data_IF_017665130812
#
_entry.id   IF_017665130812
#
_cell.length_a   1.000
_cell.length_b   1.000
_cell.length_c   1.000
_cell.angle_alpha   90.00
_cell.angle_beta   90.00
_cell.angle_gamma   90.00
#
_symmetry.space_group_name_H-M   'P 1'
#
loop_
_entity.id
_entity.type
_entity.pdbx_description
1 polymer ?
#
# COMPACT_ATOMS: atom_id res chain seq x y z
N UNK A 1 9.90 10.93 -35.43
CA UNK A 1 8.37 11.67 -35.06
C UNK A 1 7.28 10.08 -34.85
N UNK A 2 7.47 9.35 -35.91
CA UNK A 2 6.42 8.00 -36.10
C UNK A 2 6.64 7.15 -34.64
N UNK A 3 7.94 7.22 -34.75
CA UNK A 3 7.78 6.42 -33.19
C UNK A 3 7.55 6.41 -31.70
N UNK A 4 7.76 8.06 -31.72
CA UNK A 4 7.26 9.41 -30.94
C UNK A 4 5.71 9.32 -30.65
N UNK A 5 5.09 9.35 -31.70
CA UNK A 5 3.55 9.14 -32.18
C UNK A 5 2.72 7.85 -31.50
N UNK A 6 3.38 6.69 -31.99
CA UNK A 6 2.92 5.48 -31.67
C UNK A 6 3.24 4.81 -30.19
N UNK A 7 4.19 5.64 -29.41
CA UNK A 7 4.51 5.36 -28.38
C UNK A 7 3.68 6.39 -27.28
N UNK A 8 3.17 7.42 -27.74
CA UNK A 8 2.08 8.24 -27.29
C UNK A 8 0.71 7.95 -27.15
N UNK A 9 0.52 7.32 -28.64
CA UNK A 9 -0.91 6.43 -28.49
C UNK A 9 -0.98 5.26 -27.92
N UNK A 10 -0.05 4.19 -27.69
CA UNK A 10 0.05 3.27 -26.95
C UNK A 10 -0.19 3.34 -25.47
N UNK A 11 0.69 5.01 -25.00
CA UNK A 11 0.73 5.11 -23.59
C UNK A 11 -0.67 5.77 -23.16
N UNK A 12 -1.44 6.54 -23.94
CA UNK A 12 -3.13 6.51 -24.06
C UNK A 12 -4.01 5.67 -24.08
N UNK A 13 -4.03 4.67 -24.65
CA UNK A 13 -4.86 3.44 -24.75
C UNK A 13 -4.66 2.66 -23.86
N UNK A 14 -3.06 2.37 -22.65
CA UNK A 14 -3.07 1.76 -22.06
C UNK A 14 -3.67 2.42 -20.62
N UNK A 15 -3.40 3.94 -20.84
CA UNK A 15 -3.87 5.04 -19.39
C UNK A 15 -5.66 4.43 -19.37
N UNK A 16 -6.24 4.45 -20.47
CA UNK A 16 -7.28 4.53 -20.72
C UNK A 16 -8.12 3.04 -20.29
N UNK A 17 -7.44 1.98 -20.49
CA UNK A 17 -7.80 0.57 -20.54
C UNK A 17 -7.59 0.13 -19.09
N UNK A 18 -6.30 0.92 -17.65
CA UNK A 18 -5.86 0.63 -17.03
C UNK A 18 -7.17 1.33 -16.14
N UNK A 19 -7.57 2.62 -16.30
CA UNK A 19 -8.40 3.51 -15.27
C UNK A 19 -9.99 2.53 -15.81
N UNK A 20 -10.06 2.09 -16.93
CA UNK A 20 -11.20 0.82 -16.89
C UNK A 20 -11.45 0.21 -16.10
N UNK A 21 -10.15 -1.10 -15.97
CA UNK A 21 -10.00 -2.40 -14.93
C UNK A 21 -10.09 -2.24 -14.38
N UNK A 22 -9.33 -0.85 -13.03
CA UNK A 22 -9.69 -0.61 -11.96
C UNK A 22 -10.85 -0.27 -11.55
N UNK A 23 -11.75 0.50 -11.81
CA UNK A 23 -13.19 1.03 -12.18
C UNK A 23 -14.01 -0.24 -12.18
N UNK A 24 -13.95 -1.10 -12.88
CA UNK A 24 -15.02 -2.12 -12.58
C UNK A 24 -14.09 -3.67 -11.89
N UNK A 25 -12.72 -3.20 -11.29
CA UNK A 25 -12.28 -3.85 -10.30
C UNK A 25 -13.35 -3.55 -9.13
N UNK A 26 -13.32 -2.06 -8.61
CA UNK A 26 -13.63 -1.44 -7.39
C UNK A 26 -15.31 -1.61 -7.26
N UNK A 27 -16.00 -1.24 -8.58
CA UNK A 27 -17.68 -1.66 -8.62
C UNK A 27 -17.99 -3.51 -8.71
N UNK A 28 -17.39 -4.16 -9.19
CA UNK A 28 -17.36 -5.86 -8.63
C UNK A 28 -17.15 -6.04 -7.49
N UNK A 29 -16.52 -5.40 -6.37
CA UNK A 29 -16.08 -6.07 -5.30
C UNK A 29 -16.80 -4.99 -3.93
N UNK A 30 -17.60 -3.46 -4.58
CA UNK A 30 -18.15 -3.10 -3.98
C UNK A 30 -19.65 -3.26 -3.96
N UNK A 31 -19.91 -4.46 -4.97
CA UNK A 31 -21.40 -4.74 -5.16
C UNK A 31 -22.09 -5.50 -3.70
N UNK A 32 -23.62 -4.92 -4.05
CA UNK A 32 -24.01 -5.47 -2.46
C UNK A 32 -23.43 -4.46 -0.80
N UNK A 33 -22.50 -4.06 -1.53
CA UNK A 33 -22.09 -2.99 -0.26
C UNK A 33 -22.48 -1.57 -0.55
N UNK A 34 -23.31 -1.60 0.85
CA UNK A 34 -23.40 -0.02 1.41
C UNK A 34 -22.47 1.08 1.45
N UNK A 35 -21.67 0.40 2.39
CA UNK A 35 -20.80 0.85 3.13
C UNK A 35 -19.14 0.41 2.78
N UNK A 36 -18.72 0.64 2.61
CA UNK A 36 -16.76 0.42 1.98
C UNK A 36 -16.05 0.92 3.26
N UNK A 37 -15.24 -0.35 4.32
CA UNK A 37 -14.00 0.24 4.81
C UNK A 37 -12.74 0.15 4.12
N UNK A 38 -11.71 1.17 3.86
CA UNK A 38 -10.35 1.24 3.31
C UNK A 38 -9.14 1.52 4.11
N UNK A 39 -8.62 0.41 4.26
CA UNK A 39 -7.32 0.72 4.35
C UNK A 39 -6.24 1.86 4.33
N UNK A 40 -6.53 2.80 4.95
CA UNK A 40 -5.79 4.28 4.53
C UNK A 40 -4.55 4.88 5.35
N UNK A 41 -3.72 5.08 3.99
CA UNK A 41 -2.29 5.53 4.39
C UNK A 41 -2.22 7.07 4.25
N UNK A 42 -3.12 7.29 2.98
CA UNK A 42 -3.02 9.20 2.36
C UNK A 42 -1.69 9.17 1.21
N UNK A 43 -1.06 7.64 0.58
CA UNK A 43 -0.39 7.47 -0.80
C UNK A 43 -1.31 6.88 -1.56
N UNK A 44 -0.50 6.98 -2.60
CA UNK A 44 -1.23 6.95 -4.25
C UNK A 44 -2.54 6.11 -3.87
N UNK A 45 -1.88 5.18 -3.83
CA UNK A 45 -2.62 3.62 -3.71
C UNK A 45 -3.97 3.63 -3.25
N UNK A 46 -3.58 3.86 -1.79
CA UNK A 46 -5.02 3.92 -1.01
C UNK A 46 -6.10 4.90 -1.27
N UNK A 47 -5.57 6.14 -1.31
CA UNK A 47 -5.93 7.60 -2.29
C UNK A 47 -7.08 7.09 -3.34
N UNK A 48 -6.49 6.48 -4.45
CA UNK A 48 -7.34 6.24 -5.41
C UNK A 48 -8.61 5.04 -5.37
N UNK A 49 -7.99 4.03 -4.87
CA UNK A 49 -8.71 2.90 -3.70
C UNK A 49 -9.73 3.69 -3.25
N UNK A 50 -9.64 4.81 -2.52
CA UNK A 50 -10.91 5.90 -1.84
C UNK A 50 -11.58 6.64 -2.80
N UNK A 51 -10.89 6.90 -3.54
CA UNK A 51 -11.97 8.02 -4.65
C UNK A 51 -12.84 7.52 -5.49
N UNK A 52 -12.24 5.77 -5.73
CA UNK A 52 -13.64 5.16 -6.63
C UNK A 52 -14.36 4.25 -6.06
N UNK A 53 -13.98 3.72 -4.74
CA UNK A 53 -14.97 3.30 -3.87
C UNK A 53 -15.92 4.37 -3.41
N UNK A 54 -15.77 6.15 -3.30
CA UNK A 54 -16.73 6.97 -2.81
C UNK A 54 -17.79 7.11 -4.10
N UNK A 55 -17.06 6.99 -5.10
CA UNK A 55 -18.21 6.76 -6.69
C UNK A 55 -19.07 5.64 -6.65
N UNK A 56 -19.27 5.02 -5.68
CA UNK A 56 -20.15 3.81 -5.63
C UNK A 56 -20.92 3.12 -4.46
N UNK A 57 -20.11 3.45 -2.97
CA UNK A 57 -20.84 3.31 -1.93
C UNK A 57 -20.02 4.27 -1.04
N UNK A 58 -20.65 4.52 -0.30
CA UNK A 58 -20.36 4.97 1.67
C UNK A 58 -18.97 4.53 1.84
N UNK A 59 -17.91 5.30 1.69
CA UNK A 59 -16.31 5.24 2.36
C UNK A 59 -16.08 5.42 3.69
N UNK A 60 -15.65 4.78 4.41
CA UNK A 60 -15.20 5.23 5.94
C UNK A 60 -13.51 4.79 5.85
N UNK A 61 -12.08 5.72 6.24
CA UNK A 61 -10.96 5.48 5.96
C UNK A 61 -10.56 4.99 7.14
N UNK A 62 -9.71 3.83 7.50
CA UNK A 62 -9.03 3.56 8.81
C UNK A 62 -7.56 3.73 8.38
N UNK A 63 -7.00 4.33 9.30
CA UNK A 63 -5.56 5.20 9.01
C UNK A 63 -5.15 4.92 10.18
N UNK A 64 -3.74 3.62 10.72
CA UNK A 64 -3.16 3.45 11.70
C UNK A 64 -1.80 3.84 11.70
N UNK A 65 -0.97 5.13 12.71
CA UNK A 65 0.18 4.88 12.98
C UNK A 65 0.36 5.22 14.26
N UNK A 66 1.70 5.38 14.25
CA UNK A 66 2.57 5.87 15.91
C UNK A 66 2.46 7.37 16.29
N UNK A 67 2.85 7.66 16.94
CA UNK A 67 2.76 9.25 17.38
C UNK A 67 4.05 9.82 16.62
N UNK A 68 3.90 11.04 16.26
CA UNK A 68 5.24 11.40 15.24
C UNK A 68 5.51 11.11 13.60
N UNK A 69 4.49 10.23 13.30
CA UNK A 69 4.95 9.62 11.80
C UNK A 69 4.54 10.50 10.89
N UNK A 70 4.78 9.64 9.62
CA UNK A 70 4.58 10.94 8.53
C UNK A 70 2.90 10.44 7.96
N UNK A 71 2.49 9.48 8.30
CA UNK A 71 1.14 8.76 8.34
C UNK A 71 0.58 9.73 8.46
N UNK A 72 0.15 9.87 10.13
CA UNK A 72 -0.39 11.22 10.79
C UNK A 72 -0.92 12.08 9.93
N UNK A 73 0.07 12.69 9.76
CA UNK A 73 -0.51 14.20 8.46
C UNK A 73 -0.80 13.77 7.51
N UNK A 74 0.27 12.62 7.03
CA UNK A 74 -0.51 12.47 5.18
C UNK A 74 -1.89 11.79 4.94
N UNK A 75 -2.08 11.07 5.69
CA UNK A 75 -4.08 10.70 5.87
C UNK A 75 -4.94 11.66 5.73
N UNK A 76 -4.58 12.56 7.09
CA UNK A 76 -5.51 13.70 7.53
C UNK A 76 -5.62 14.34 5.99
N UNK A 77 -4.47 15.20 5.19
CA UNK A 77 -4.60 15.87 4.66
C UNK A 77 -5.13 15.27 3.31
N UNK A 78 -4.55 13.97 2.77
CA UNK A 78 -4.68 13.17 2.02
C UNK A 78 -6.84 13.10 1.90
N UNK A 79 -6.92 12.63 3.31
CA UNK A 79 -8.47 12.69 3.36
C UNK A 79 -9.76 14.02 3.18
N UNK A 80 -9.37 14.97 3.58
CA UNK A 80 -9.47 16.35 3.30
C UNK A 80 -9.61 17.21 1.76
N UNK A 81 -8.27 16.22 1.08
CA UNK A 81 -8.57 16.95 -0.51
C UNK A 81 -9.36 15.66 -1.17
N UNK A 82 -9.33 14.41 -0.50
CA UNK A 82 -10.66 13.74 -1.15
C UNK A 82 -12.20 14.20 -0.87
N UNK A 83 -12.58 15.06 0.01
CA UNK A 83 -13.87 15.56 0.71
C UNK A 83 -14.22 14.10 1.48
N UNK A 84 -13.07 13.41 2.00
CA UNK A 84 -13.36 12.51 3.30
C UNK A 84 -13.20 12.81 4.52
N UNK A 85 -12.54 13.96 5.06
CA UNK A 85 -11.83 14.40 6.61
C UNK A 85 -12.75 13.87 6.88
N UNK A 86 -14.13 14.18 7.08
CA UNK A 86 -15.03 13.47 8.38
C UNK A 86 -15.48 11.59 8.47
N UNK A 87 -14.52 11.11 6.98
CA UNK A 87 -15.30 9.65 7.18
C UNK A 87 -13.41 9.55 7.40
N UNK A 88 -12.48 9.47 8.27
CA UNK A 88 -11.45 9.38 8.44
C UNK A 88 -11.55 9.03 9.83
N UNK A 89 -10.70 7.98 9.94
CA UNK A 89 -10.92 7.23 11.86
C UNK A 89 -9.09 7.29 12.04
N UNK A 90 -8.13 8.08 12.19
CA UNK A 90 -7.10 7.71 12.69
C UNK A 90 -7.36 7.36 14.12
N UNK A 91 -6.36 6.46 13.95
CA UNK A 91 -5.92 5.14 15.19
C UNK A 91 -4.28 5.78 15.72
N UNK A 92 -4.13 5.65 16.67
CA UNK A 92 -2.83 6.30 16.98
C UNK A 92 -2.28 5.30 17.79
N UNK A 93 -2.15 4.57 17.47
CA UNK A 93 -1.05 3.08 18.14
C UNK A 93 -0.15 3.38 18.75
N UNK A 94 -0.20 3.05 20.64
CA UNK A 94 0.41 3.64 21.19
C UNK A 94 1.84 2.31 20.94
N UNK A 95 3.25 2.70 21.38
CA UNK A 95 4.32 1.24 21.88
C UNK A 95 3.73 0.13 22.83
N UNK A 96 2.96 0.83 23.94
CA UNK A 96 2.77 -0.07 24.86
C UNK A 96 1.14 -1.26 23.90
N UNK A 97 0.65 -0.71 23.45
CA UNK A 97 -0.79 -1.28 22.69
C UNK A 97 0.20 -1.95 21.68
N UNK A 98 1.00 -1.63 21.03
CA UNK A 98 2.04 -2.19 19.70
C UNK A 98 2.70 -3.70 20.45
N UNK A 99 3.82 -3.15 21.95
CA UNK A 99 3.96 -4.60 22.89
C UNK A 99 3.17 -5.57 23.08
N UNK A 100 2.25 -5.06 23.16
CA UNK A 100 0.68 -6.02 23.83
C UNK A 100 0.71 -6.49 22.85
N UNK A 101 -0.07 -6.26 22.11
CA UNK A 101 -0.78 -7.22 20.39
C UNK A 101 0.37 -7.91 19.77
N UNK A 102 1.71 -8.06 19.62
CA UNK A 102 2.85 -8.09 18.89
C UNK A 102 3.08 -9.88 19.20
N UNK A 103 3.17 -10.40 20.44
CA UNK A 103 3.51 -11.91 20.74
C UNK A 103 2.32 -12.37 19.70
N UNK A 104 0.91 -11.96 19.63
CA UNK A 104 -0.15 -12.62 19.07
C UNK A 104 0.13 -12.82 17.50
N UNK A 105 0.11 -11.57 16.96
CA UNK A 105 0.10 -11.60 15.59
C UNK A 105 1.54 -12.32 15.43
N UNK A 106 2.80 -12.12 16.16
CA UNK A 106 3.73 -13.09 15.69
C UNK A 106 3.33 -14.67 15.38
N UNK A 107 2.38 -15.00 16.51
CA UNK A 107 2.08 -16.80 16.21
C UNK A 107 0.68 -16.64 15.30
N UNK A 108 -0.02 -15.59 14.80
CA UNK A 108 -0.55 -16.26 14.02
C UNK A 108 0.24 -15.93 12.93
N UNK A 109 0.74 -15.37 12.35
CA UNK A 109 1.48 -15.08 11.18
C UNK A 109 2.89 -16.50 10.84
N UNK A 110 3.15 -16.56 12.07
CA UNK A 110 4.59 -17.61 12.17
C UNK A 110 6.03 -17.13 11.90
N UNK A 111 5.86 -15.83 11.60
CA UNK A 111 7.24 -14.87 11.15
C UNK A 111 7.42 -14.35 12.21
N UNK A 112 8.80 -13.79 12.36
CA UNK A 112 9.43 -12.57 13.16
C UNK A 112 10.30 -11.69 11.83
N UNK A 113 9.76 -11.55 10.74
CA UNK A 113 9.89 -10.62 9.71
C UNK A 113 9.97 -9.60 10.60
N UNK A 114 10.25 -8.41 10.65
CA UNK A 114 10.31 -7.13 10.88
C UNK A 114 9.54 -6.58 9.52
N UNK A 115 9.88 -7.18 8.65
CA UNK A 115 9.20 -6.28 7.09
C UNK A 115 7.91 -6.80 7.52
N UNK A 116 7.40 -8.27 7.33
CA UNK A 116 5.90 -8.57 7.78
C UNK A 116 5.45 -7.88 8.69
N UNK A 117 6.08 -7.90 9.88
CA UNK A 117 5.24 -7.34 10.89
C UNK A 117 5.38 -5.84 10.92
N UNK A 118 5.84 -5.40 10.18
CA UNK A 118 5.60 -3.81 10.12
C UNK A 118 4.64 -3.47 8.53
N UNK A 119 4.34 -4.01 8.34
CA UNK A 119 2.98 -4.43 7.30
C UNK A 119 1.34 -4.81 7.85
N UNK A 120 1.63 -6.07 8.46
CA UNK A 120 0.87 -6.76 9.14
C UNK A 120 0.22 -6.29 10.73
N UNK A 121 0.87 -5.38 11.65
CA UNK A 121 0.36 -4.69 12.42
C UNK A 121 -0.20 -3.77 12.00
N UNK A 122 -0.21 -2.64 11.13
CA UNK A 122 -0.74 -1.46 10.85
C UNK A 122 -2.24 -2.26 10.52
N UNK A 123 -2.21 -3.37 9.63
CA UNK A 123 -3.55 -3.92 8.74
C UNK A 123 -4.07 -4.61 9.50
N UNK A 124 -4.08 -5.47 10.38
CA UNK A 124 -4.65 -5.92 12.32
C UNK A 124 -5.21 -4.93 12.80
N UNK A 125 -4.76 -3.68 13.06
CA UNK A 125 -5.55 -2.72 13.57
C UNK A 125 -6.89 -2.36 13.09
N UNK A 126 -6.38 -1.70 11.87
CA UNK A 126 -7.05 -1.24 11.10
C UNK A 126 -8.46 -2.02 10.93
N UNK A 127 -8.08 -3.64 10.46
CA UNK A 127 -8.80 -4.49 10.55
C UNK A 127 -10.05 -4.67 11.58
N UNK A 128 -9.10 -4.57 13.26
CA UNK A 128 -10.08 -4.55 14.36
C UNK A 128 -10.95 -3.72 14.48
N UNK A 129 -10.57 -2.20 13.94
CA UNK A 129 -11.49 -0.89 14.18
C UNK A 129 -12.42 -1.41 13.27
N UNK A 130 -12.31 -1.39 11.88
CA UNK A 130 -13.55 -2.28 11.10
C UNK A 130 -14.37 -2.81 11.55
N UNK A 131 -13.84 -4.37 11.99
CA UNK A 131 -14.82 -4.92 12.72
C UNK A 131 -15.80 -4.12 13.59
N UNK A 132 -15.26 -3.04 14.38
CA UNK A 132 -15.63 -2.75 16.02
C UNK A 132 -16.31 -1.90 15.31
N UNK A 133 -16.71 -1.07 14.23
CA UNK A 133 -17.83 -0.55 13.05
C UNK A 133 -18.44 -1.01 12.69
N UNK A 134 -18.59 -2.42 12.50
CA UNK A 134 -19.85 -3.06 11.90
C UNK A 134 -19.37 -3.43 10.19
N UNK A 135 -18.40 -3.21 9.73
CA UNK A 135 -17.65 -3.75 8.76
C UNK A 135 -17.58 -5.12 8.65
N UNK A 136 -17.25 -5.78 7.59
CA UNK A 136 -16.69 -7.36 7.08
C UNK A 136 -16.21 -7.54 6.06
N UNK A 137 -15.31 -6.55 5.50
CA UNK A 137 -14.37 -6.14 4.33
C UNK A 137 -14.22 -4.85 4.43
N UNK A 138 -12.61 -5.09 4.07
CA UNK A 138 -11.74 -3.92 4.20
C UNK A 138 -11.10 -4.08 2.97
N UNK A 139 -11.02 -3.13 1.88
CA UNK A 139 -10.47 -2.58 0.88
C UNK A 139 -8.91 -1.96 1.25
N UNK A 140 -7.85 -2.94 0.05
CA UNK A 140 -6.71 -2.17 0.79
C UNK A 140 -5.96 -1.99 -1.10
N UNK A 141 -4.76 -0.81 -1.08
CA UNK A 141 -4.06 -0.52 -2.16
C UNK A 141 -2.72 -2.40 -2.31
N UNK A 142 -3.32 -2.90 -2.04
CA UNK A 142 -1.88 -4.48 -1.86
C UNK A 142 -2.20 -4.43 -3.27
N UNK A 143 -0.71 -5.07 -3.32
CA UNK A 143 -0.27 -5.40 -4.97
C UNK A 143 0.29 -3.97 -5.89
N UNK A 144 0.11 -2.66 -5.73
CA UNK A 144 0.03 -1.69 -6.71
C UNK A 144 1.50 -1.21 -6.76
N UNK A 145 2.09 -1.76 -5.49
CA UNK A 145 3.67 -1.69 -5.31
C UNK A 145 4.30 -2.69 -6.80
N UNK A 146 3.88 -3.93 -6.45
CA UNK A 146 4.22 -4.71 -7.46
C UNK A 146 4.25 -4.71 -8.83
N UNK A 147 2.88 -4.94 -9.13
CA UNK A 147 2.44 -4.45 -10.87
C UNK A 147 3.08 -3.43 -11.15
N UNK A 148 3.21 -2.00 -10.87
CA UNK A 148 3.24 -0.89 -11.45
C UNK A 148 4.74 0.09 -10.59
N UNK A 149 5.51 -0.78 -10.17
CA UNK A 149 6.83 -0.40 -9.48
C UNK A 149 6.72 0.39 -8.77
N UNK A 150 6.49 0.25 -7.97
CA UNK A 150 6.34 1.33 -6.77
C UNK A 150 7.19 1.37 -5.59
N UNK A 151 8.35 -0.01 -5.75
CA UNK A 151 9.13 0.44 -4.72
C UNK A 151 10.32 1.01 -5.08
N UNK A 152 11.19 2.07 -3.73
CA UNK A 152 12.20 2.63 -4.72
C UNK A 152 13.22 1.92 -5.53
N UNK A 153 14.20 1.16 -4.85
CA UNK A 153 14.64 -0.16 -5.46
C UNK A 153 14.86 -0.20 -7.09
N UNK A 154 13.23 0.05 -7.74
CA UNK A 154 12.99 -0.28 -9.14
C UNK A 154 13.55 1.03 -9.87
N UNK A 155 13.57 2.01 -9.39
CA UNK A 155 13.86 3.14 -10.13
C UNK A 155 15.69 3.14 -10.91
N UNK A 156 16.64 2.39 -10.29
CA UNK A 156 17.62 2.29 -10.52
C UNK A 156 18.08 0.91 -11.31
N UNK A 157 16.82 0.08 -11.71
CA UNK A 157 16.87 -1.50 -12.41
C UNK A 157 16.70 -1.07 -14.18
N UNK A 158 17.62 -1.58 -14.85
CA UNK A 158 17.26 -1.84 -16.61
C UNK A 158 15.95 -2.50 -16.61
N UNK A 159 15.11 -2.31 -17.85
CA UNK A 159 14.16 -2.46 -18.34
C UNK A 159 13.76 -4.14 -17.83
N UNK A 160 14.64 -5.36 -18.34
CA UNK A 160 15.06 -6.62 -18.30
C UNK A 160 14.98 -6.90 -16.94
N UNK A 161 15.68 -6.35 -16.42
CA UNK A 161 15.66 -6.89 -14.45
C UNK A 161 14.43 -6.18 -14.15
N UNK A 162 14.07 -5.15 -14.46
CA UNK A 162 12.96 -4.42 -13.58
C UNK A 162 11.55 -5.41 -13.87
N UNK A 163 11.44 -5.76 -15.42
CA UNK A 163 10.56 -6.92 -15.75
C UNK A 163 10.66 -8.24 -14.28
N UNK A 164 11.82 -8.73 -14.50
CA UNK A 164 11.83 -10.03 -13.69
C UNK A 164 12.01 -9.84 -12.76
N UNK A 165 11.98 -8.65 -11.82
CA UNK A 165 11.95 -8.87 -10.14
C UNK A 165 10.83 -8.47 -10.21
N UNK A 166 9.99 -7.37 -10.73
CA UNK A 166 8.32 -7.39 -10.35
C UNK A 166 7.74 -8.24 -10.55
N UNK A 167 7.81 -9.62 -11.65
CA UNK A 167 7.32 -10.51 -11.60
C UNK A 167 7.41 -11.77 -10.23
N UNK A 168 8.83 -11.55 -10.11
CA UNK A 168 9.57 -11.93 -8.45
C UNK A 168 8.17 -11.99 -7.50
N UNK A 169 8.08 -10.57 -7.76
CA UNK A 169 7.92 -9.99 -5.68
C UNK A 169 6.46 -10.29 -6.12
N UNK A 170 5.47 -9.87 -7.64
CA UNK A 170 3.76 -10.35 -7.77
C UNK A 170 3.42 -11.73 -7.09
N UNK A 171 4.61 -12.74 -7.59
CA UNK A 171 5.01 -14.08 -6.90
C UNK A 171 4.50 -13.96 -5.09
N UNK A 172 6.42 -13.60 -4.62
CA UNK A 172 6.59 -13.62 -3.44
C UNK A 172 4.95 -12.86 -2.66
N UNK A 173 4.56 -11.98 -3.34
CA UNK A 173 2.83 -11.27 -2.72
C UNK A 173 2.18 -12.28 -2.51
N UNK A 174 1.92 -13.14 -3.98
CA UNK A 174 0.88 -13.82 -3.84
C UNK A 174 1.05 -15.41 -3.08
N UNK A 175 2.13 -15.63 -3.15
CA UNK A 175 2.42 -17.27 -2.11
C UNK A 175 2.75 -16.56 -0.22
N UNK A 176 2.92 -15.31 -0.19
CA UNK A 176 3.48 -15.26 1.34
C UNK A 176 2.93 -13.57 1.90
N UNK A 177 2.81 -12.39 0.59
CA UNK A 177 2.42 -11.17 1.63
C UNK A 177 0.96 -11.23 2.05
N UNK A 178 -0.52 -12.25 0.14
CA UNK A 178 -1.60 -12.36 0.79
C UNK A 178 -1.50 -13.32 2.09
N UNK A 179 -0.48 -14.30 2.30
CA UNK A 179 -1.33 -14.87 3.72
C UNK A 179 -1.18 -14.11 4.73
N UNK A 180 -0.38 -13.10 5.04
CA UNK A 180 0.17 -12.50 6.09
C UNK A 180 -0.86 -11.45 6.12
N UNK A 181 -1.86 -10.92 5.02
CA UNK A 181 -2.22 -10.42 5.00
C UNK A 181 -4.13 -10.69 5.32
N UNK A 182 -4.06 -11.69 4.55
CA UNK A 182 -5.46 -12.64 5.04
C UNK A 182 -5.62 -13.13 6.42
N UNK A 183 -4.08 -13.33 7.29
CA UNK A 183 -4.38 -14.06 8.17
C UNK A 183 -4.07 -12.98 9.28
N UNK A 184 -3.91 -12.02 8.99
CA UNK A 184 -4.59 -10.88 9.97
C UNK A 184 -5.95 -9.95 10.05
N UNK A 185 -6.15 -9.96 8.68
CA UNK A 185 -7.43 -9.87 8.58
C UNK A 185 -8.82 -10.68 9.28
N UNK A 186 -8.64 -11.71 8.99
CA UNK A 186 -9.37 -12.94 9.49
C UNK A 186 -9.03 -12.96 10.86
N UNK A 187 -8.04 -12.71 11.68
CA UNK A 187 -8.25 -12.59 13.07
C UNK A 187 -9.67 -11.46 14.18
N UNK A 188 -10.08 -10.92 13.32
CA UNK A 188 -11.05 -9.82 12.79
C UNK A 188 -12.54 -9.55 12.24
N UNK A 189 -12.62 -11.41 11.59
CA UNK A 189 -13.82 -11.37 10.96
C UNK A 189 -13.58 -10.82 9.33
N UNK A 190 -12.79 -10.08 9.48
CA UNK A 190 -12.68 -9.16 8.11
C UNK A 190 -11.88 -9.78 6.80
N UNK A 191 -13.18 -9.67 5.87
CA UNK A 191 -12.64 -10.27 4.81
C UNK A 191 -11.58 -9.30 3.70
N UNK A 192 -10.73 -9.06 2.90
CA UNK A 192 -9.88 -8.30 2.05
C UNK A 192 -10.49 -8.45 0.65
N UNK A 193 -10.41 -6.97 0.32
CA UNK A 193 -11.33 -6.51 -0.65
C UNK A 193 -9.68 -5.69 -1.36
N UNK A 194 -9.19 -6.44 -2.91
CA UNK A 194 -7.97 -6.48 -3.03
C UNK A 194 -8.38 -5.69 -4.70
N UNK A 195 -8.78 -4.11 -5.19
CA UNK A 195 -8.70 -3.91 -5.92
C UNK A 195 -7.59 -4.66 -7.43
N UNK A 196 -6.45 -3.79 -6.93
CA UNK A 196 -5.35 -4.19 -7.70
C UNK A 196 -5.00 -5.40 -7.91
N UNK A 197 -5.55 -6.51 -7.50
CA UNK A 197 -5.23 -8.23 -7.73
C UNK A 197 -6.85 -8.81 -8.64
N UNK A 198 -7.24 -8.12 -8.89
CA UNK A 198 -8.59 -8.54 -10.42
C UNK A 198 -7.58 -9.26 -10.95
N UNK A 199 -7.85 -10.00 -11.49
CA UNK A 199 -7.26 -11.32 -12.54
C UNK A 199 -7.14 -10.41 -13.74
N UNK A 200 -8.19 -9.62 -14.09
CA UNK A 200 -8.36 -8.54 -16.00
C UNK A 200 -7.05 -7.72 -15.60
N UNK A 201 -6.96 -7.20 -14.45
CA UNK A 201 -6.22 -5.96 -14.20
C UNK A 201 -4.83 -6.52 -14.29
N UNK A 202 -4.77 -7.68 -13.07
CA UNK A 202 -3.48 -8.01 -12.98
C UNK A 202 -2.52 -9.03 -14.56
N UNK A 203 -3.28 -9.34 -15.31
CA UNK A 203 -2.72 -9.47 -16.83
C UNK A 203 -2.18 -8.72 -18.03
N UNK A 204 -3.75 -7.45 -17.38
CA UNK A 204 -3.36 -6.06 -18.40
C UNK A 204 -1.76 -5.50 -17.80
N UNK A 205 -1.74 -5.53 -16.74
CA UNK A 205 -0.58 -4.95 -15.80
C UNK A 205 0.84 -5.96 -16.08
N UNK A 206 0.67 -6.98 -16.32
CA UNK A 206 1.76 -7.28 -16.71
C UNK A 206 1.93 -7.33 -18.45
N UNK A 207 1.10 -7.11 -19.02
CA UNK A 207 1.68 -6.69 -20.89
C UNK A 207 1.90 -5.18 -21.13
N UNK A 208 1.74 -4.28 -19.76
CA UNK A 208 2.26 -2.96 -19.89
C UNK A 208 3.48 -3.20 -19.96
N UNK A 209 4.20 -2.25 -21.10
CA UNK A 209 6.17 -2.21 -20.82
C UNK A 209 6.74 -1.20 -20.07
N UNK A 210 7.42 -1.92 -19.15
CA UNK A 210 7.81 -1.73 -17.96
C UNK A 210 8.53 0.03 -17.89
N UNK A 211 8.98 0.36 -19.17
CA UNK A 211 9.22 2.19 -19.44
C UNK A 211 7.57 2.36 -19.13
N UNK A 212 6.79 2.58 -18.71
CA UNK A 212 5.53 3.05 -18.17
C UNK A 212 5.34 2.56 -16.76
N UNK A 213 6.01 1.81 -16.54
CA UNK A 213 5.81 1.85 -15.25
C UNK A 213 6.52 2.57 -13.65
N UNK A 214 8.22 2.77 -14.73
CA UNK A 214 9.45 4.18 -14.45
C UNK A 214 9.41 4.52 -15.67
N UNK A 215 8.97 5.60 -15.35
CA UNK A 215 9.47 7.14 -16.20
C UNK A 215 10.04 8.52 -16.31
N UNK A 216 11.06 8.65 -16.62
CA UNK A 216 11.87 9.97 -16.12
C UNK A 216 11.92 9.61 -14.81
N UNK A 217 12.54 9.20 -14.23
CA UNK A 217 12.52 8.55 -12.92
C UNK A 217 11.41 8.96 -11.52
N UNK A 218 10.19 8.64 -12.19
CA UNK A 218 8.90 8.82 -11.61
C UNK A 218 8.21 7.35 -11.65
N UNK A 219 8.18 7.04 -10.58
CA UNK A 219 8.17 5.36 -10.00
C UNK A 219 6.16 5.65 -10.59
N UNK A 220 5.54 4.43 -10.70
CA UNK A 220 3.94 3.98 -11.36
C UNK A 220 3.52 5.40 -11.91
N UNK A 221 4.70 5.48 -13.04
CA UNK A 221 3.67 6.49 -13.92
C UNK A 221 2.42 6.31 -14.53
N UNK A 222 2.20 5.24 -15.37
CA UNK A 222 1.01 4.65 -15.48
C UNK A 222 0.10 5.15 -14.73
N UNK A 223 -0.07 4.19 -13.35
CA UNK A 223 -1.02 4.20 -12.55
C UNK A 223 -1.13 5.63 -12.15
N UNK A 224 -0.19 6.77 -12.06
CA UNK A 224 -0.34 8.10 -11.44
C UNK A 224 -1.18 8.88 -12.73
N UNK A 225 -0.79 8.82 -13.87
CA UNK A 225 -1.64 8.93 -15.53
C UNK A 225 -3.09 8.62 -15.14
N UNK A 226 -3.67 6.81 -14.96
CA UNK A 226 -4.62 6.28 -14.55
C UNK A 226 -5.50 7.03 -13.15
N UNK A 227 -4.71 7.59 -12.34
CA UNK A 227 -4.95 8.03 -11.23
C UNK A 227 -6.03 9.34 -11.99
N UNK A 228 -4.90 10.63 -12.56
CA UNK A 228 -5.68 11.48 -13.07
C UNK A 228 -6.68 11.57 -13.99
N UNK A 229 -6.25 10.31 -15.00
CA UNK A 229 -7.84 10.42 -15.82
C UNK A 229 -9.19 9.99 -15.44
N UNK A 230 -8.77 9.18 -13.80
CA UNK A 230 -10.25 8.83 -13.32
C UNK A 230 -9.92 10.17 -12.18
N UNK A 231 -9.66 11.33 -12.16
CA UNK A 231 -10.22 12.22 -11.69
C UNK A 231 -10.11 12.52 -10.14
N UNK A 232 -8.62 11.58 -9.94
CA UNK A 232 -8.27 11.86 -8.59
C UNK A 232 -7.04 12.90 -8.51
N UNK A 233 -7.21 14.16 -7.50
CA UNK A 233 -6.57 14.76 -7.40
C UNK A 233 -5.18 15.12 -7.55
N UNK A 234 -4.34 16.23 -8.43
CA UNK A 234 -2.76 15.72 -9.04
C UNK A 234 -2.12 15.94 -7.44
N UNK A 235 -2.28 16.60 -6.72
CA UNK A 235 -1.76 16.43 -5.21
C UNK A 235 -1.25 15.31 -4.78
N UNK A 236 -2.90 14.56 -4.58
CA UNK A 236 -2.19 13.06 -4.12
C UNK A 236 -1.81 12.34 -5.31
N UNK A 237 -1.77 12.15 -6.75
CA UNK A 237 -1.80 11.30 -7.89
C UNK A 237 -0.19 11.68 -7.93
N UNK A 238 0.45 12.64 -7.74
CA UNK A 238 2.23 12.71 -7.46
C UNK A 238 2.38 12.58 -6.24
N UNK A 239 2.08 12.58 -5.22
CA UNK A 239 2.30 12.48 -3.59
C UNK A 239 3.63 11.20 -3.67
N UNK A 240 4.97 11.60 -2.92
CA UNK A 240 5.97 11.06 -2.99
C UNK A 240 5.28 9.95 -1.56
N UNK A 241 5.60 8.51 -2.09
CA UNK A 241 5.37 7.56 -0.81
C UNK A 241 6.84 6.91 0.00
N UNK A 242 7.12 7.66 1.21
CA UNK A 242 7.96 6.63 2.01
C UNK A 242 7.15 4.97 1.39
N UNK A 243 7.50 4.11 1.58
CA UNK A 243 7.18 3.03 2.15
C UNK A 243 6.35 2.37 3.13
N UNK A 244 5.28 1.93 2.85
CA UNK A 244 4.06 1.81 3.93
C UNK A 244 4.51 0.97 5.17
N UNK A 245 5.54 0.02 5.42
CA UNK A 245 6.41 -0.70 6.01
C UNK A 245 7.46 0.66 6.73
N UNK A 246 7.19 1.56 6.45
CA UNK A 246 8.24 2.78 7.08
C UNK A 246 7.64 4.04 7.64
N UNK A 247 6.46 4.21 7.11
CA UNK A 247 5.72 5.40 7.29
C UNK A 247 4.64 5.59 8.36
N UNK A 248 4.12 4.46 8.62
CA UNK A 248 3.41 4.27 9.55
C UNK A 248 3.86 4.46 11.61
N UNK A 249 5.43 4.63 11.46
CA UNK A 249 6.13 4.28 12.48
C UNK A 249 6.41 2.83 13.36
N UNK A 250 5.39 2.33 12.57
CA UNK A 250 5.64 0.38 13.19
C UNK A 250 6.88 0.39 13.15
N UNK A 251 7.41 -0.11 11.86
CA UNK A 251 8.50 -0.67 12.22
C UNK A 251 9.57 -0.04 12.60
N UNK A 252 9.91 1.27 13.18
CA UNK A 252 11.09 1.71 13.85
C UNK A 252 10.62 1.79 15.25
N UNK A 253 9.50 1.46 15.50
CA UNK A 253 9.49 1.12 16.95
C UNK A 253 9.73 -0.35 17.07
N UNK A 254 9.12 -1.07 16.52
CA UNK A 254 9.83 -2.55 16.39
C UNK A 254 11.33 -2.98 16.08
N UNK A 255 12.04 -2.06 15.69
CA UNK A 255 12.99 -2.14 15.52
C UNK A 255 13.47 -1.63 17.26
N UNK A 256 13.05 -0.81 17.55
CA UNK A 256 13.32 -0.51 18.91
C UNK A 256 13.06 -1.48 19.82
N UNK A 257 11.72 -1.80 19.89
CA UNK A 257 11.51 -3.19 20.99
C UNK A 257 12.48 -4.29 20.45
N UNK A 258 12.67 -4.73 19.53
CA UNK A 258 13.39 -5.49 19.47
C UNK A 258 14.85 -5.21 19.58
N UNK A 259 15.69 -4.40 20.22
CA UNK A 259 16.90 -3.92 20.94
C UNK A 259 16.81 -3.51 22.28
N UNK A 260 15.53 -3.20 22.40
CA UNK A 260 15.31 -3.02 23.43
C UNK A 260 15.50 -4.79 24.55
N UNK A 261 15.06 -5.62 23.72
CA UNK A 261 14.58 -7.04 23.76
C UNK A 261 15.99 -8.12 23.59
N UNK A 262 17.10 -7.36 23.03
CA UNK A 262 18.81 -7.83 22.97
C UNK A 262 18.02 -8.80 21.76
N UNK A 263 17.22 -9.21 20.65
CA UNK A 263 16.85 -9.57 19.23
C UNK A 263 17.28 -9.41 18.26
N UNK A 264 17.77 -7.41 18.16
CA UNK A 264 19.00 -6.81 17.34
C UNK A 264 20.44 -6.34 18.16
N UNK A 265 21.70 -6.74 17.80
CA UNK A 265 22.70 -6.60 18.36
C UNK A 265 22.68 -4.74 17.61
N UNK A 266 23.50 -3.47 18.76
CA UNK A 266 24.03 -2.89 17.87
C UNK A 266 24.84 -2.80 17.08
N UNK A 267 24.34 -2.07 15.60
CA UNK A 267 25.77 -2.04 14.50
C UNK A 267 27.35 -1.77 15.36
N UNK A 268 28.07 -3.04 15.20
CA UNK A 268 29.39 -2.50 15.89
C UNK A 268 29.51 -0.50 15.57
N UNK A 269 29.50 0.07 16.54
CA UNK A 269 29.79 1.99 16.44
C UNK A 269 31.30 1.58 16.23
N UNK A 270 31.50 1.93 14.74
CA UNK A 270 32.83 2.41 14.01
C UNK A 270 34.27 2.26 15.29
N UNK A 271 34.77 1.71 15.53
CA UNK A 271 36.35 2.06 16.57
C UNK A 271 37.04 3.48 15.93
N UNK A 272 37.09 4.13 16.77
CA UNK A 272 37.63 5.00 16.72
C UNK A 272 39.39 4.59 16.10
N UNK A 273 39.62 4.72 14.33
CA UNK A 273 41.23 4.79 14.01
C UNK A 273 41.92 6.01 14.77
N UNK A 274 42.53 5.87 16.13
CA UNK A 274 43.19 6.63 16.17
C UNK A 274 44.19 5.29 17.19
N UNK A 275 46.02 5.83 16.38
CA UNK A 275 47.02 5.58 16.76
C UNK A 275 47.62 4.01 17.04
N UNK A 276 48.30 4.17 16.12
CA UNK A 276 49.59 3.22 15.97
C UNK A 276 49.96 2.14 15.96
#
# INVERSE_FOLDING_TARGET
>A
MAENITCRVECEECIIRLSDLLSGSVVRLAQNQKRTAIAFSGGLDSSLIAHLHAGVSEVELFSVFMSGSHDERASVEAARVLGLGDRLHPYLLSEYELEAILPHVITLLGSRSLFDLGIALPLYVAAREAERRGFKTIATGQGADELFAGYRRYETMNPGELEEELRRDLLKLAEHGLKRDYSVARAHSIGLQLPFLDPELVEFAEEIPVELKVRDGIRKYILRRAAEALGLPPELSYREKKAAQYSSGVHRTLKRIARKNGYLTRAPSSVSSDTR
#
